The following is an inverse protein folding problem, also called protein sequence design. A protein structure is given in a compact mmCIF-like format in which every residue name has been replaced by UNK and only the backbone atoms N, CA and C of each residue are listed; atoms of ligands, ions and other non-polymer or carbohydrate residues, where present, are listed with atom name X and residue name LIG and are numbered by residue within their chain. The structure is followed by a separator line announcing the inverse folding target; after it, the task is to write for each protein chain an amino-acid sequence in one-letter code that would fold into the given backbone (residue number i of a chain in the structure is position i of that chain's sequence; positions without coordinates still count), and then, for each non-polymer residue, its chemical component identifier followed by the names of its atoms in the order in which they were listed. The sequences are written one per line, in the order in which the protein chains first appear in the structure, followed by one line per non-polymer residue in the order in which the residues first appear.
data_IF_462302023356
#
_entry.id   IF_462302023356
#
_cell.length_a   1.000
_cell.length_b   1.000
_cell.length_c   1.000
_cell.angle_alpha   90.00
_cell.angle_beta   90.00
_cell.angle_gamma   90.00
#
_symmetry.space_group_name_H-M   'P 1'
#
loop_
_entity.id
_entity.type
_entity.pdbx_description
1 polymer ?
#
# COMPACT_ATOMS: atom_id res chain seq x y z
N UNK A 1 -4.71 14.56 7.70
CA UNK A 1 -5.05 14.13 6.35
C UNK A 1 -5.67 14.61 5.27
N UNK A 2 -5.42 15.34 4.08
CA UNK A 2 -6.30 15.11 2.98
C UNK A 2 -7.51 14.31 2.84
N UNK A 3 -8.49 14.69 2.33
CA UNK A 3 -9.52 13.58 2.11
C UNK A 3 -9.94 13.68 1.21
N UNK A 4 -8.89 12.90 0.46
CA UNK A 4 -9.03 12.48 -0.81
C UNK A 4 -9.94 10.88 -0.59
N UNK A 5 -10.84 10.85 -0.93
CA UNK A 5 -11.66 10.37 -0.82
C UNK A 5 -11.24 8.71 -1.22
N UNK A 6 -10.99 7.91 -0.53
CA UNK A 6 -10.21 6.61 -1.37
C UNK A 6 -11.36 5.91 -0.78
N UNK A 7 -11.90 5.92 -2.08
CA UNK A 7 -13.39 4.18 -2.13
C UNK A 7 -12.19 3.60 -3.29
N UNK A 8 -12.23 1.98 -2.76
CA UNK A 8 -12.31 1.26 -3.70
C UNK A 8 -13.34 0.70 -4.35
N UNK A 9 -14.59 1.62 -4.14
CA UNK A 9 -15.99 2.01 -5.03
C UNK A 9 -15.45 3.17 -5.38
N UNK A 10 -16.06 3.67 -6.43
CA UNK A 10 -15.94 5.30 -6.75
C UNK A 10 -17.49 5.84 -6.30
N UNK A 11 -18.35 5.26 -6.06
CA UNK A 11 -19.56 5.68 -5.76
C UNK A 11 -19.93 5.30 -4.33
N UNK A 12 -18.84 5.00 -3.35
CA UNK A 12 -18.77 4.81 -1.93
C UNK A 12 -17.80 6.09 -1.23
N UNK A 13 -17.93 6.75 -0.32
CA UNK A 13 -16.98 7.51 0.42
C UNK A 13 -16.54 6.97 1.52
N UNK A 14 -15.63 6.49 1.51
CA UNK A 14 -15.02 5.63 2.56
C UNK A 14 -14.26 6.89 3.75
N UNK A 15 -14.03 6.70 4.86
CA UNK A 15 -13.92 7.46 6.06
C UNK A 15 -12.82 6.78 7.31
N UNK A 16 -12.00 6.94 7.92
CA UNK A 16 -11.76 6.48 8.95
C UNK A 16 -12.42 7.19 9.91
N UNK A 17 -13.37 6.58 10.52
CA UNK A 17 -13.66 6.55 12.00
C UNK A 17 -13.49 6.39 13.41
N UNK A 18 -14.08 6.93 14.60
CA UNK A 18 -13.34 6.43 15.62
C UNK A 18 -13.69 5.04 15.84
N UNK A 19 -12.60 4.61 17.04
CA UNK A 19 -12.50 3.34 17.40
C UNK A 19 -12.67 1.95 16.69
N UNK A 20 -11.77 1.79 15.28
CA UNK A 20 -11.34 1.20 14.55
C UNK A 20 -12.22 1.03 13.75
N UNK A 21 -13.57 1.70 13.35
CA UNK A 21 -14.62 1.55 11.93
C UNK A 21 -14.41 2.04 11.12
N UNK A 22 -14.26 2.05 10.17
CA UNK A 22 -14.54 2.17 8.31
C UNK A 22 -15.97 2.96 8.08
N UNK A 23 -16.28 3.85 8.19
CA UNK A 23 -17.21 4.71 8.08
C UNK A 23 -17.10 4.94 6.41
N UNK A 24 -18.81 4.64 5.97
CA UNK A 24 -18.96 4.94 4.41
C UNK A 24 -20.77 5.23 4.30
N UNK A 25 -20.72 6.20 3.45
CA UNK A 25 -22.06 6.97 2.58
C UNK A 25 -22.28 5.87 1.08
N UNK A 26 -23.35 5.62 1.78
CA UNK A 26 -24.16 4.58 0.19
C UNK A 26 -25.55 4.76 0.26
N UNK A 27 -26.15 5.35 -0.85
CA UNK A 27 -26.91 5.92 -1.51
C UNK A 27 -27.84 6.89 -0.09
N UNK A 28 -26.86 7.63 0.09
CA UNK A 28 -27.16 8.83 1.19
C UNK A 28 -27.53 8.33 2.46
N UNK A 29 -27.34 6.85 2.64
CA UNK A 29 -27.62 6.41 3.76
C UNK A 29 -25.71 6.38 4.80
N UNK A 30 -25.91 6.61 5.62
CA UNK A 30 -24.38 6.12 7.00
C UNK A 30 -24.00 4.84 6.94
N UNK A 31 -23.28 4.39 6.71
CA UNK A 31 -22.86 2.92 7.54
C UNK A 31 -21.43 2.97 7.95
N UNK A 32 -20.92 1.78 8.90
CA UNK A 32 -19.67 1.21 8.88
C UNK A 32 -19.19 0.14 9.35
N UNK A 33 -17.82 -0.13 9.40
CA UNK A 33 -17.63 -1.65 9.36
C UNK A 33 -17.31 -1.56 10.72
N UNK A 34 -16.64 -2.35 11.87
CA UNK A 34 -15.54 -3.11 12.35
C UNK A 34 -14.20 -3.44 11.92
N UNK A 35 -13.49 -2.43 11.40
CA UNK A 35 -12.11 -2.79 10.96
C UNK A 35 -11.66 -3.11 11.46
N UNK A 36 -10.44 -2.27 12.58
CA UNK A 36 -10.17 -3.16 13.28
C UNK A 36 -10.74 -3.07 15.30
N UNK A 37 -9.87 -3.57 15.60
CA UNK A 37 -10.11 -3.46 16.87
C UNK A 37 -10.18 -1.74 17.74
N UNK A 38 -11.08 -1.98 18.59
CA UNK A 38 -11.78 -0.84 19.14
C UNK A 38 -10.16 -0.05 20.16
N UNK A 39 -8.93 -0.19 19.87
CA UNK A 39 -7.95 -0.45 20.73
C UNK A 39 -7.86 0.96 21.07
N UNK A 40 -7.70 1.88 20.21
CA UNK A 40 -7.47 3.72 19.15
C UNK A 40 -8.49 4.13 19.53
N UNK A 41 -8.73 5.14 20.11
CA UNK A 41 -10.07 6.24 19.72
C UNK A 41 -10.12 7.02 18.59
N UNK A 42 -9.32 7.03 17.74
CA UNK A 42 -8.74 7.50 16.30
C UNK A 42 -7.81 7.12 15.59
N UNK A 43 -7.79 5.86 15.64
CA UNK A 43 -6.63 5.09 14.83
C UNK A 43 -5.26 5.52 14.91
N UNK A 44 -5.09 6.39 15.99
CA UNK A 44 -3.19 7.25 15.14
C UNK A 44 -2.62 6.41 16.19
N UNK A 45 -1.87 5.99 16.22
CA UNK A 45 -0.38 5.37 16.74
C UNK A 45 0.95 6.24 16.45
N UNK A 46 1.16 7.16 17.65
CA UNK A 46 2.70 7.41 17.50
C UNK A 46 3.81 6.61 17.33
N UNK A 47 5.36 6.96 16.77
CA UNK A 47 6.36 6.51 16.50
C UNK A 47 7.08 5.68 18.27
N UNK A 48 6.80 6.67 18.76
CA UNK A 48 6.69 5.87 20.75
C UNK A 48 5.90 4.39 20.97
N UNK A 49 4.44 4.95 20.59
CA UNK A 49 3.76 4.02 20.76
C UNK A 49 3.82 2.77 20.23
N UNK A 50 4.16 2.96 19.15
CA UNK A 50 4.61 1.80 18.20
C UNK A 50 6.23 1.23 18.53
N UNK A 51 7.01 1.44 19.17
CA UNK A 51 8.08 1.02 19.86
C UNK A 51 7.98 0.40 21.47
N UNK A 52 7.31 1.11 22.19
CA UNK A 52 6.69 0.38 23.24
C UNK A 52 5.97 -0.94 22.98
N UNK A 53 4.89 -1.03 21.94
CA UNK A 53 4.62 -2.01 21.98
C UNK A 53 5.59 -3.08 21.40
N UNK A 54 6.10 -2.42 20.40
CA UNK A 54 7.16 -3.80 20.05
C UNK A 54 8.47 -4.00 21.05
N UNK A 55 8.77 -3.16 21.90
CA UNK A 55 9.27 -3.48 22.94
C UNK A 55 8.82 -4.59 24.11
N UNK A 56 7.34 -4.46 24.01
CA UNK A 56 6.64 -5.22 24.99
C UNK A 56 6.65 -6.57 24.57
N UNK A 57 6.54 -6.79 23.13
CA UNK A 57 6.36 -8.36 22.24
C UNK A 57 7.31 -8.71 22.14
N UNK A 58 8.81 -8.35 22.27
CA UNK A 58 9.93 -8.37 21.43
C UNK A 58 9.95 -8.67 20.31
N UNK A 59 9.53 -7.55 19.21
CA UNK A 59 9.95 -7.37 17.86
C UNK A 59 10.97 -5.88 18.12
N UNK A 60 12.23 -6.29 17.03
CA UNK A 60 13.18 -5.85 17.35
C UNK A 60 13.04 -4.32 16.36
N UNK A 61 12.52 -4.85 14.79
CA UNK A 61 12.54 -4.09 13.86
C UNK A 61 11.01 -4.55 13.33
N UNK A 62 10.63 -3.05 12.88
CA UNK A 62 9.16 -3.16 11.80
C UNK A 62 9.41 -2.10 10.62
N UNK A 63 8.71 -2.82 9.27
CA UNK A 63 8.05 -2.26 8.37
C UNK A 63 7.00 -1.58 8.44
N UNK A 64 7.34 -0.70 8.21
CA UNK A 64 5.81 0.59 8.24
C UNK A 64 5.29 0.84 6.87
N UNK A 65 4.64 0.10 6.23
CA UNK A 65 3.21 0.21 5.38
C UNK A 65 2.47 0.88 5.76
N UNK A 66 1.88 1.99 4.32
CA UNK A 66 0.72 2.32 3.92
C UNK A 66 0.01 2.43 3.10
N UNK A 67 -1.37 1.99 2.96
CA UNK A 67 -2.14 2.24 1.85
C UNK A 67 -2.98 3.93 1.72
N UNK A 68 -3.21 3.40 0.18
CA UNK A 68 -4.16 5.26 0.28
C UNK A 68 -5.22 5.19 0.89
N UNK A 69 -5.90 4.49 1.70
CA UNK A 69 -6.91 4.26 2.57
C UNK A 69 -6.64 4.91 3.72
N UNK A 70 -5.27 5.17 3.98
CA UNK A 70 -4.64 6.53 5.44
C UNK A 70 -4.15 7.75 5.05
N UNK A 71 -4.52 7.95 3.53
CA UNK A 71 -3.70 9.18 2.93
C UNK A 71 -2.27 9.11 2.91
N UNK A 72 -2.04 10.36 2.59
CA UNK A 72 -0.76 10.81 2.29
C UNK A 72 0.22 10.53 3.35
N UNK A 73 0.91 9.57 4.07
CA UNK A 73 1.70 9.73 4.94
C UNK A 73 3.10 9.87 5.27
N UNK A 74 3.77 10.52 3.91
CA UNK A 74 4.93 10.18 3.63
C UNK A 74 6.34 11.08 4.56
N UNK A 75 5.79 12.35 5.22
CA UNK A 75 6.21 12.86 5.69
C UNK A 75 6.23 12.24 7.35
N UNK A 76 5.19 11.67 7.78
CA UNK A 76 4.94 10.93 9.14
C UNK A 76 6.17 9.72 9.35
N UNK A 77 5.64 8.94 8.00
CA UNK A 77 6.82 7.76 8.04
C UNK A 77 8.13 8.10 8.06
N UNK A 78 8.31 9.17 7.42
CA UNK A 78 9.94 9.79 7.28
C UNK A 78 10.38 10.27 8.60
N UNK A 79 9.62 11.09 9.35
CA UNK A 79 10.17 10.99 10.89
C UNK A 79 10.04 9.92 11.63
N UNK A 80 9.33 8.82 11.38
CA UNK A 80 9.93 7.73 12.51
C UNK A 80 10.79 7.18 11.93
N UNK A 81 11.22 7.22 11.00
CA UNK A 81 12.54 6.29 10.12
C UNK A 81 13.53 6.63 10.94
N UNK A 82 13.45 8.35 10.55
CA UNK A 82 14.63 9.59 11.08
C UNK A 82 14.79 9.36 12.58
N UNK A 83 13.98 9.53 13.92
CA UNK A 83 13.77 9.49 14.83
C UNK A 83 14.32 7.49 15.49
N UNK A 84 14.06 6.59 14.64
CA UNK A 84 13.95 5.52 15.14
C UNK A 84 14.55 4.58 13.99
N UNK A 85 15.94 4.91 13.44
CA UNK A 85 16.79 4.68 12.29
C UNK A 85 16.95 3.17 12.70
N UNK A 86 17.05 2.54 13.84
CA UNK A 86 17.44 0.83 14.26
C UNK A 86 15.78 0.16 14.36
N UNK A 87 14.77 0.62 14.56
CA UNK A 87 13.61 0.38 14.79
C UNK A 87 13.06 0.17 13.47
N UNK A 88 12.91 1.12 12.94
CA UNK A 88 12.02 1.29 11.56
C UNK A 88 12.55 1.03 10.05
N UNK A 89 12.12 0.66 8.90
CA UNK A 89 11.88 0.94 7.81
C UNK A 89 10.66 1.23 7.24
N UNK A 90 10.65 2.63 5.97
CA UNK A 90 9.32 2.67 5.35
C UNK A 90 8.98 2.22 4.20
N UNK A 91 7.87 1.77 4.05
CA UNK A 91 7.53 1.76 2.39
C UNK A 91 6.95 3.02 1.54
N UNK A 92 7.81 3.31 0.48
CA UNK A 92 7.33 4.32 -0.55
C UNK A 92 6.02 3.96 -1.14
N UNK A 93 4.93 4.51 -1.71
CA UNK A 93 3.86 4.68 -2.47
C UNK A 93 4.11 5.29 -3.59
N UNK A 94 3.41 5.09 -4.46
CA UNK A 94 2.91 5.73 -5.65
C UNK A 94 1.29 5.15 -6.13
N UNK A 95 0.40 6.32 -7.08
CA UNK A 95 -0.13 6.13 -7.57
C UNK A 95 -0.32 4.85 -8.43
N UNK A 96 -0.91 3.70 -8.50
CA UNK A 96 0.18 2.27 -9.07
C UNK A 96 -0.59 2.66 -10.28
N UNK A 97 -1.94 2.67 -10.74
CA UNK A 97 -2.43 3.00 -12.29
C UNK A 97 -1.44 4.47 -13.10
N UNK A 98 -0.48 5.12 -12.94
CA UNK A 98 0.80 6.23 -13.39
C UNK A 98 1.65 6.06 -12.86
N UNK A 99 1.50 4.78 -12.45
CA UNK A 99 3.12 5.20 -11.25
C UNK A 99 4.38 4.95 -12.34
N UNK A 100 4.37 4.86 -13.75
CA UNK A 100 5.45 5.10 -14.66
C UNK A 100 5.62 6.71 -14.93
N UNK A 101 4.32 7.97 -14.43
CA UNK A 101 4.43 9.19 -14.98
C UNK A 101 5.77 9.83 -13.97
N UNK A 102 5.90 11.37 -14.54
CA UNK A 102 7.63 11.44 -14.00
C UNK A 102 7.04 12.16 -12.85
N UNK A 103 6.07 12.78 -11.94
CA UNK A 103 5.35 13.16 -10.67
C UNK A 103 5.43 11.99 -10.01
N UNK A 104 5.54 10.47 -10.23
CA UNK A 104 5.13 9.72 -9.57
C UNK A 104 6.67 9.43 -9.35
N UNK A 105 7.33 9.07 -10.43
CA UNK A 105 9.00 8.81 -10.09
C UNK A 105 9.89 9.66 -9.53
N UNK A 106 9.41 11.33 -9.58
CA UNK A 106 10.15 11.96 -8.67
C UNK A 106 9.59 11.83 -7.02
N UNK A 107 8.32 11.64 -6.91
CA UNK A 107 8.05 11.06 -5.49
C UNK A 107 8.74 9.83 -4.66
N UNK A 108 8.58 8.94 -5.54
CA UNK A 108 9.47 7.97 -5.34
C UNK A 108 10.90 7.81 -4.92
N UNK A 109 11.56 8.83 -6.15
CA UNK A 109 12.85 9.19 -5.20
C UNK A 109 13.17 10.03 -4.06
N UNK A 110 12.04 11.03 -4.30
CA UNK A 110 12.10 11.96 -2.74
C UNK A 110 11.88 10.65 -1.65
N UNK A 111 11.18 9.69 -1.69
CA UNK A 111 10.95 8.93 -1.01
C UNK A 111 11.80 8.12 -0.23
N UNK A 112 12.63 7.68 -1.52
CA UNK A 112 14.56 6.81 -1.33
C UNK A 112 15.50 7.55 -0.40
N UNK A 113 15.42 8.56 -1.22
CA UNK A 113 16.84 9.55 -0.78
C UNK A 113 16.55 10.52 0.37
N UNK A 114 15.64 10.87 0.39
CA UNK A 114 15.62 12.25 1.39
C UNK A 114 14.76 11.79 2.33
N UNK A 115 13.45 10.54 2.13
CA UNK A 115 13.53 10.00 3.37
C UNK A 115 13.67 8.96 3.64
N UNK A 116 14.55 8.61 3.18
CA UNK A 116 15.15 6.59 3.66
C UNK A 116 14.62 5.83 3.61
N UNK A 117 13.63 5.76 2.62
CA UNK A 117 12.55 4.52 2.48
C UNK A 117 12.74 3.45 1.77
N UNK A 118 12.79 2.33 2.05
CA UNK A 118 13.95 0.68 0.99
C UNK A 118 12.85 -0.24 0.81
N UNK A 119 11.48 0.00 0.71
CA UNK A 119 10.63 -0.93 -0.32
C UNK A 119 9.51 0.09 -0.78
N UNK A 120 9.27 -0.68 -2.09
CA UNK A 120 7.96 0.20 -2.54
C UNK A 120 6.54 -0.82 -1.84
N UNK A 121 5.62 -0.27 -1.66
CA UNK A 121 4.18 -1.00 -1.63
C UNK A 121 3.06 -0.82 -2.79
N UNK A 122 2.90 -1.94 -3.42
CA UNK A 122 2.05 -1.65 -4.53
C UNK A 122 1.70 -2.56 -4.76
N UNK A 123 0.38 -1.95 -4.64
CA UNK A 123 -1.01 -2.72 -4.70
C UNK A 123 -1.95 -2.89 -6.15
N UNK A 124 -2.18 -3.80 -6.72
CA UNK A 124 -2.83 -3.89 -7.93
C UNK A 124 -4.48 -3.72 -7.58
N UNK A 125 -4.74 -3.63 -6.41
CA UNK A 125 -5.78 -3.05 -6.15
C UNK A 125 -6.37 -0.95 -6.70
N UNK A 126 -5.07 -0.71 -6.49
CA UNK A 126 -5.47 0.36 -7.53
C UNK A 126 -5.38 0.66 -8.68
N UNK A 127 -5.52 -0.18 -9.63
CA UNK A 127 -6.12 0.00 -11.09
C UNK A 127 -7.54 -0.38 -10.97
N UNK A 128 -7.76 -0.07 -10.40
CA UNK A 128 -9.36 0.04 -10.16
C UNK A 128 -9.77 1.55 -10.81
N UNK A 129 -8.96 3.01 -10.67
CA UNK A 129 -9.02 4.00 -10.98
C UNK A 129 -8.81 3.82 -12.74
N UNK A 130 -8.39 2.58 -13.48
CA UNK A 130 -8.26 2.33 -14.90
C UNK A 130 -9.39 1.19 -15.12
N UNK A 131 -10.28 1.02 -14.04
CA UNK A 131 -11.73 0.32 -14.23
C UNK A 131 -11.03 -1.41 -14.55
N UNK A 132 -10.03 -1.76 -14.16
CA UNK A 132 -8.56 -2.51 -14.22
C UNK A 132 -8.29 -3.08 -15.46
N UNK A 133 -8.46 -2.09 -16.30
CA UNK A 133 -7.54 -2.42 -17.44
C UNK A 133 -6.33 -2.25 -17.39
N UNK A 134 -5.72 -2.21 -17.00
CA UNK A 134 -4.11 -2.26 -16.60
C UNK A 134 -3.14 -3.53 -15.54
N UNK A 135 -2.19 -3.99 -16.18
CA UNK A 135 -1.57 -5.15 -15.56
C UNK A 135 -0.37 -4.72 -15.09
N UNK A 136 0.17 -5.47 -14.08
CA UNK A 136 1.41 -4.97 -13.45
C UNK A 136 2.71 -5.21 -14.59
N UNK A 137 2.42 -5.89 -16.05
CA UNK A 137 3.05 -5.54 -16.90
C UNK A 137 2.98 -4.69 -17.86
N UNK A 138 2.07 -3.79 -17.68
CA UNK A 138 1.86 -2.82 -18.98
C UNK A 138 2.73 -1.96 -18.93
N UNK A 139 3.48 -1.84 -20.16
CA UNK A 139 4.53 -0.74 -20.90
C UNK A 139 4.28 0.42 -19.95
N UNK A 140 3.54 1.32 -19.50
CA UNK A 140 3.47 2.64 -18.88
C UNK A 140 3.63 2.17 -17.61
N UNK A 141 4.35 1.17 -17.10
CA UNK A 141 4.60 0.76 -15.79
C UNK A 141 6.04 0.59 -15.87
N UNK A 142 7.15 0.46 -17.19
CA UNK A 142 8.23 -0.01 -16.99
C UNK A 142 9.17 1.47 -16.70
N UNK A 143 8.91 2.47 -16.72
CA UNK A 143 9.82 3.88 -15.64
C UNK A 143 10.03 3.56 -14.48
N UNK A 144 9.07 2.79 -13.87
CA UNK A 144 8.75 2.66 -12.62
C UNK A 144 9.97 1.49 -12.23
N UNK A 145 9.71 0.06 -12.84
CA UNK A 145 10.12 -1.05 -12.69
C UNK A 145 12.11 -0.62 -12.92
N UNK A 146 11.73 0.32 -13.75
CA UNK A 146 13.56 0.12 -14.00
C UNK A 146 14.12 1.56 -12.68
N UNK A 147 13.57 2.59 -12.18
CA UNK A 147 13.40 3.03 -11.07
C UNK A 147 13.93 2.22 -9.54
N UNK A 148 13.10 1.39 -9.90
CA UNK A 148 13.12 0.97 -8.28
C UNK A 148 14.19 -0.06 -8.43
N UNK A 149 14.00 -0.67 -9.28
CA UNK A 149 15.95 -1.46 -9.77
C UNK A 149 16.88 -0.62 -9.37
N UNK A 150 17.17 0.56 -10.14
CA UNK A 150 18.20 1.75 -10.30
C UNK A 150 18.68 1.83 -8.55
N UNK A 151 17.16 2.28 -7.80
CA UNK A 151 17.39 2.67 -6.75
C UNK A 151 18.26 1.51 -5.75
N UNK A 152 17.59 0.16 -6.28
CA UNK A 152 18.17 -1.06 -5.34
C UNK A 152 17.13 -1.30 -4.01
N UNK A 153 15.38 -0.71 -4.22
CA UNK A 153 14.63 -1.26 -3.18
C UNK A 153 13.92 -2.32 -3.89
N UNK A 154 13.49 -2.91 -2.63
CA UNK A 154 12.46 -4.17 -3.12
C UNK A 154 10.53 -3.76 -2.84
N UNK A 155 9.97 -4.28 -3.74
CA UNK A 155 8.73 -4.09 -3.89
C UNK A 155 7.75 -5.23 -2.49
N UNK A 156 6.94 -4.30 -1.72
CA UNK A 156 6.00 -5.21 -1.29
C UNK A 156 4.68 -5.23 -2.32
N UNK A 157 3.88 -6.72 -2.81
CA UNK A 157 3.18 -6.83 -3.35
C UNK A 157 1.66 -7.16 -2.83
N UNK A 158 1.01 -6.09 -2.55
CA UNK A 158 -0.55 -6.42 -2.45
C UNK A 158 -1.11 -6.82 -3.90
N UNK A 159 -1.59 -8.17 -4.24
CA UNK A 159 -2.53 -8.55 -5.26
C UNK A 159 -3.60 -8.49 -4.43
N UNK A 160 -4.53 -7.61 -5.02
CA UNK A 160 -6.17 -7.32 -4.78
C UNK A 160 -6.84 -6.68 -5.98
N UNK A 161 -7.12 -7.22 -6.73
CA UNK A 161 -9.03 -6.94 -7.63
C UNK A 161 -10.15 -7.18 -6.44
N UNK A 162 -10.42 -5.69 -6.02
CA UNK A 162 -11.29 -6.01 -5.07
C UNK A 162 -12.56 -5.86 -5.79
N UNK A 163 -12.71 -6.19 -6.86
CA UNK A 163 -13.97 -6.19 -7.42
C UNK A 163 -14.43 -7.55 -8.10
N UNK A 164 -15.73 -8.20 -7.76
CA UNK A 164 -15.62 -9.05 -8.65
C UNK A 164 -15.11 -10.67 -8.66
N UNK A 165 -14.19 -10.93 -8.18
CA UNK A 165 -13.35 -12.14 -8.00
C UNK A 165 -14.21 -13.49 -8.65
N UNK A 166 -13.84 -13.91 -9.95
CA UNK A 166 -13.82 -15.41 -10.20
C UNK A 166 -12.31 -15.84 -9.38
N UNK A 167 -12.21 -17.45 -9.39
CA UNK A 167 -10.67 -17.63 -9.09
C UNK A 167 -10.29 -17.63 -10.32
N UNK A 168 -10.80 -17.06 -11.49
CA UNK A 168 -9.66 -17.15 -12.67
C UNK A 168 -9.30 -15.74 -12.94
N UNK A 169 -9.81 -14.78 -12.41
CA UNK A 169 -9.18 -13.47 -12.54
C UNK A 169 -7.87 -13.74 -11.35
N UNK A 170 -8.14 -14.51 -10.21
CA UNK A 170 -6.70 -14.44 -9.60
C UNK A 170 -5.85 -15.52 -10.08
N UNK A 171 -6.10 -16.31 -10.68
CA UNK A 171 -5.22 -17.44 -11.12
C UNK A 171 -4.33 -16.45 -12.45
N UNK A 172 -5.68 -15.37 -13.51
CA UNK A 172 -4.51 -14.38 -14.52
C UNK A 172 -3.65 -13.64 -13.57
N UNK A 173 -4.01 -13.03 -12.71
CA UNK A 173 -2.86 -12.03 -11.71
C UNK A 173 -2.06 -12.59 -11.12
N UNK A 174 -2.08 -13.87 -10.77
CA UNK A 174 -0.71 -14.59 -10.71
C UNK A 174 0.38 -14.61 -11.71
N UNK A 175 -0.39 -15.05 -12.54
CA UNK A 175 0.40 -15.66 -14.04
C UNK A 175 0.99 -14.30 -14.85
N UNK A 176 -0.06 -13.13 -14.23
CA UNK A 176 1.15 -11.88 -15.07
C UNK A 176 1.81 -11.30 -13.51
N UNK A 177 1.70 -11.64 -12.59
CA UNK A 177 2.59 -10.99 -11.30
C UNK A 177 4.01 -12.09 -12.13
N UNK A 178 3.90 -13.64 -12.18
CA UNK A 178 5.13 -14.19 -12.69
C UNK A 178 5.60 -13.68 -13.56
N UNK A 179 4.99 -13.25 -15.11
CA UNK A 179 5.68 -12.97 -16.14
C UNK A 179 6.75 -11.66 -16.05
N UNK A 180 5.84 -10.97 -15.02
CA UNK A 180 6.55 -9.71 -14.55
C UNK A 180 7.94 -9.98 -13.76
N UNK A 181 7.65 -10.91 -12.88
CA UNK A 181 9.29 -11.45 -11.73
C UNK A 181 10.36 -12.05 -12.81
N UNK A 182 9.75 -12.63 -13.69
CA UNK A 182 10.98 -13.22 -14.81
C UNK A 182 11.18 -11.63 -15.43
N UNK A 183 10.51 -11.24 -15.99
CA UNK A 183 11.42 -10.31 -16.82
C UNK A 183 12.08 -9.60 -15.57
N UNK A 184 11.83 -8.86 -14.77
CA UNK A 184 12.54 -8.07 -13.24
C UNK A 184 13.45 -9.30 -12.47
N UNK A 185 14.31 -9.72 -12.63
CA UNK A 185 14.90 -10.93 -11.32
C UNK A 185 16.00 -10.25 -10.64
N UNK A 186 15.96 -9.51 -11.29
CA UNK A 186 16.51 -8.36 -10.01
C UNK A 186 16.03 -7.04 -8.52
N UNK A 187 14.68 -7.41 -8.91
CA UNK A 187 13.74 -6.52 -7.93
C UNK A 187 13.37 -7.71 -6.78
N UNK A 188 14.21 -7.26 -5.35
CA UNK A 188 13.70 -8.57 -4.64
C UNK A 188 12.14 -8.21 -4.71
N UNK A 189 11.43 -9.08 -4.41
CA UNK A 189 9.46 -9.11 -4.45
C UNK A 189 9.15 -9.83 -3.02
N UNK A 190 8.68 -9.28 -2.09
CA UNK A 190 7.89 -9.77 -1.22
C UNK A 190 6.44 -9.32 -1.26
N UNK A 191 5.67 -10.75 -1.59
CA UNK A 191 4.25 -11.01 -1.26
C UNK A 191 3.85 -10.86 -0.33
N UNK A 192 2.95 -9.70 -0.08
CA UNK A 192 1.97 -9.80 1.18
C UNK A 192 0.91 -10.24 1.19
N UNK A 193 0.49 -10.77 2.49
CA UNK A 193 -0.86 -11.47 2.73
C UNK A 193 -0.96 -12.96 1.27
N UNK A 194 0.39 -13.63 0.98
CA UNK A 194 0.19 -15.05 0.31
C UNK A 194 -0.08 -14.34 -0.90
N UNK A 195 -0.23 -13.28 -1.56
CA UNK A 195 -0.99 -12.57 -2.44
C UNK A 195 -2.66 -12.90 -2.54
N UNK A 196 -3.11 -13.56 -1.22
CA UNK A 196 -4.55 -14.35 -1.04
C UNK A 196 -5.39 -13.34 0.02
N UNK A 197 -5.81 -12.36 -0.34
CA UNK A 197 -7.13 -11.91 -0.44
C UNK A 197 -8.39 -12.62 -0.46
N UNK A 198 -8.63 -13.99 -0.76
CA UNK A 198 -9.43 -15.01 -0.76
C UNK A 198 -10.52 -14.71 0.09
N UNK A 199 -11.35 -14.38 0.53
CA UNK A 199 -12.70 -14.53 1.05
C UNK A 199 -13.32 -15.80 0.16
N UNK A 200 -12.58 -16.96 0.57
CA UNK A 200 -13.08 -18.08 0.24
C UNK A 200 -14.59 -18.65 0.84
N UNK A 201 -15.91 -17.57 0.44
CA UNK A 201 -17.15 -18.13 1.16
C UNK A 201 -17.89 -19.12 0.49
#
# INVERSE_FOLDING_TARGET
GEKDGISWQPDVNFRIGKFGKLEYTKDGEEYYTQWMPPTLPDLSSSAEYMVAQMDYVGVDRAVLQHDRIYGKLDSFLGECVRRYPDRFVAGAQVDEWVGGRPDQLDRLKREVEELGFRTLYFSTGGFFHVDFNMEVNDPSLDPLWDLVQDLGISIHWYAGKLRGFSGEDHIEELRNFITWAEAHPDIPSILTHALATIHLN
#
